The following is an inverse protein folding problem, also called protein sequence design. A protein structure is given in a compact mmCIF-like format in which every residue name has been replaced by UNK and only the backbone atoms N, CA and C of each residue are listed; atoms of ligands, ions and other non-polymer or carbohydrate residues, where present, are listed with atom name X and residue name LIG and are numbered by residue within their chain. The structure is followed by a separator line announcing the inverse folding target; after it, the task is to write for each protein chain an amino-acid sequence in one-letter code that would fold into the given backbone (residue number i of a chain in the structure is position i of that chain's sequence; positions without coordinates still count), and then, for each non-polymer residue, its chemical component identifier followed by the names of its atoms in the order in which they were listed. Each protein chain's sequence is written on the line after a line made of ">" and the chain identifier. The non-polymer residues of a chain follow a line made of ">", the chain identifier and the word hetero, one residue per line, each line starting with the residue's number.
data_IF_756897866406
#
_entry.id   IF_756897866406
#
_cell.length_a   1.000
_cell.length_b   1.000
_cell.length_c   1.000
_cell.angle_alpha   90.00
_cell.angle_beta   90.00
_cell.angle_gamma   90.00
#
_symmetry.space_group_name_H-M   'P 1'
#
loop_
_entity.id
_entity.type
_entity.pdbx_description
1 polymer ?
#
# COMPACT_ATOMS: atom_id res chain seq x y z
N UNK A 1 -32.43 17.24 18.75
CA UNK A 1 -32.62 15.92 19.65
C UNK A 1 -31.25 14.78 18.41
N UNK A 2 -29.87 14.87 19.39
CA UNK A 2 -29.10 14.61 18.76
C UNK A 2 -28.86 12.96 18.08
N UNK A 3 -28.71 12.53 17.13
CA UNK A 3 -28.82 11.13 16.78
C UNK A 3 -27.21 10.68 16.99
N UNK A 4 -27.84 10.02 18.02
CA UNK A 4 -26.57 8.73 17.83
C UNK A 4 -24.88 9.27 17.86
N UNK A 5 -24.66 9.84 19.13
CA UNK A 5 -23.41 10.35 19.22
C UNK A 5 -22.31 9.66 18.73
N UNK A 6 -20.95 10.09 18.14
CA UNK A 6 -19.82 9.26 17.95
C UNK A 6 -19.38 8.06 18.62
N UNK A 7 -19.33 8.35 19.57
CA UNK A 7 -18.87 7.19 20.94
C UNK A 7 -19.86 6.22 20.03
N UNK A 8 -21.28 5.35 19.79
CA UNK A 8 -22.16 4.60 19.74
C UNK A 8 -21.57 4.26 18.50
N UNK A 9 -21.00 4.57 17.27
CA UNK A 9 -20.23 4.49 15.94
C UNK A 9 -19.01 3.60 16.37
N UNK A 10 -18.08 4.00 17.90
CA UNK A 10 -16.73 3.35 18.07
C UNK A 10 -17.54 1.85 18.99
N UNK A 11 -18.41 2.00 19.64
CA UNK A 11 -18.78 0.54 20.27
C UNK A 11 -19.05 -0.26 19.03
N UNK A 12 -19.69 0.11 17.97
CA UNK A 12 -20.43 -1.18 17.00
C UNK A 12 -19.53 -1.18 16.44
N UNK A 13 -18.25 -0.34 16.22
CA UNK A 13 -16.90 -0.57 15.17
C UNK A 13 -16.02 -1.86 15.86
N UNK A 14 -16.00 -1.28 17.39
CA UNK A 14 -15.40 -2.72 17.96
C UNK A 14 -16.29 -3.77 18.29
N UNK A 15 -17.29 -4.06 17.99
CA UNK A 15 -18.56 -5.09 18.22
C UNK A 15 -17.97 -6.31 16.72
N UNK A 16 -17.89 -5.19 15.66
CA UNK A 16 -17.70 -5.79 14.77
C UNK A 16 -16.55 -5.98 14.41
N UNK A 17 -15.39 -5.61 15.32
CA UNK A 17 -13.95 -6.42 14.53
C UNK A 17 -13.64 -7.26 15.48
N UNK A 18 -14.87 -7.35 16.48
CA UNK A 18 -14.91 -8.88 17.41
C UNK A 18 -15.17 -9.98 16.77
N UNK A 19 -16.66 -9.88 16.25
CA UNK A 19 -17.14 -10.74 15.44
C UNK A 19 -16.74 -11.20 14.31
N UNK A 20 -16.03 -10.37 13.66
CA UNK A 20 -15.84 -11.03 12.21
C UNK A 20 -13.92 -11.02 12.28
N UNK A 21 -13.07 -10.80 13.30
CA UNK A 21 -12.02 -10.80 13.75
C UNK A 21 -11.12 -10.10 12.53
N UNK A 22 -9.94 -9.60 13.63
CA UNK A 22 -8.49 -8.82 12.60
C UNK A 22 -8.68 -9.53 11.48
N UNK A 23 -8.56 -10.66 11.08
CA UNK A 23 -7.64 -11.39 9.92
C UNK A 23 -8.61 -11.09 8.94
N UNK A 24 -10.08 -11.38 8.40
CA UNK A 24 -11.05 -11.18 8.12
C UNK A 24 -11.38 -9.69 6.85
N UNK A 25 -11.25 -8.88 8.17
CA UNK A 25 -11.46 -7.68 7.80
C UNK A 25 -10.34 -7.11 7.15
N UNK A 26 -8.81 -7.38 7.20
CA UNK A 26 -7.58 -6.66 6.62
C UNK A 26 -7.20 -7.48 5.04
N UNK A 27 -8.17 -8.32 4.99
CA UNK A 27 -8.03 -9.09 3.65
C UNK A 27 -8.95 -8.61 3.12
N UNK A 28 -10.11 -8.44 3.46
CA UNK A 28 -11.26 -7.76 2.73
C UNK A 28 -11.14 -6.07 2.47
N UNK A 29 -10.23 -5.65 3.63
CA UNK A 29 -9.89 -4.11 3.71
C UNK A 29 -9.25 -3.91 1.84
N UNK A 30 -7.81 -5.35 2.22
CA UNK A 30 -6.98 -5.22 1.19
C UNK A 30 -7.55 -4.74 -0.35
N UNK A 31 -8.07 -6.02 -0.73
CA UNK A 31 -9.45 -6.07 -1.77
C UNK A 31 -9.98 -5.09 -2.36
N UNK A 32 -10.92 -4.10 -0.88
CA UNK A 32 -11.25 -2.98 -1.69
C UNK A 32 -10.68 -1.73 -1.53
N UNK A 33 -9.43 -1.65 -0.92
CA UNK A 33 -9.09 -0.64 -0.97
C UNK A 33 -8.17 -0.58 -2.53
N UNK A 34 -7.95 -2.06 -2.86
CA UNK A 34 -7.43 -2.03 -4.20
C UNK A 34 -8.23 -1.92 -5.74
N UNK A 35 -9.18 -1.96 -5.51
CA UNK A 35 -10.52 -1.80 -6.12
C UNK A 35 -10.74 0.04 -6.53
N UNK A 36 -10.79 0.51 -5.12
CA UNK A 36 -10.69 2.25 -5.17
C UNK A 36 -9.98 2.72 -5.75
N UNK A 37 -8.64 2.14 -5.22
CA UNK A 37 -7.29 2.58 -5.80
C UNK A 37 -7.34 2.75 -7.33
N UNK A 38 -7.63 1.72 -7.47
CA UNK A 38 -7.28 1.56 -9.49
C UNK A 38 -8.65 2.51 -9.97
N UNK A 39 -9.65 2.35 -8.82
CA UNK A 39 -11.07 3.20 -9.49
C UNK A 39 -10.54 4.78 -9.46
N UNK A 40 -9.72 5.18 -8.58
CA UNK A 40 -9.30 7.00 -8.04
C UNK A 40 -8.00 6.97 -9.48
N UNK A 41 -7.49 5.80 -9.80
CA UNK A 41 -6.20 6.11 -10.56
C UNK A 41 -6.81 6.52 -12.02
N UNK A 42 -7.82 5.19 -12.73
CA UNK A 42 -8.68 5.16 -13.52
C UNK A 42 -9.25 6.80 -13.81
N UNK A 43 -9.87 7.10 -12.58
CA UNK A 43 -10.67 8.47 -12.86
C UNK A 43 -9.69 10.24 -13.00
N UNK A 44 -8.70 9.67 -12.41
CA UNK A 44 -6.95 10.71 -12.58
C UNK A 44 -6.24 11.00 -13.88
N UNK A 45 -6.42 9.67 -13.96
CA UNK A 45 -5.82 9.40 -15.25
C UNK A 45 -6.46 10.08 -16.96
N UNK A 46 -7.75 11.05 -16.53
CA UNK A 46 -8.43 11.23 -17.25
C UNK A 46 -8.37 13.00 -17.12
N UNK A 47 -7.54 13.34 -15.85
CA UNK A 47 -7.75 14.77 -15.72
C UNK A 47 -6.13 15.26 -15.23
N UNK A 48 -5.39 14.79 -16.41
CA UNK A 48 -3.89 15.31 -16.21
C UNK A 48 -3.01 14.38 -15.49
N UNK A 49 -1.81 13.55 -15.82
CA UNK A 49 -0.25 13.57 -15.87
C UNK A 49 -0.27 12.43 -14.40
N UNK A 50 0.91 11.52 -14.53
CA UNK A 50 0.75 10.54 -13.79
C UNK A 50 1.15 10.50 -11.98
N UNK A 51 0.39 10.15 -11.15
CA UNK A 51 0.83 10.13 -9.90
C UNK A 51 1.35 8.85 -9.68
N UNK A 52 2.40 7.94 -10.07
CA UNK A 52 3.22 7.29 -9.57
C UNK A 52 3.83 7.62 -7.67
N UNK A 53 2.56 6.93 -6.60
CA UNK A 53 2.85 6.69 -5.87
C UNK A 53 2.75 5.27 -4.98
N UNK A 54 2.95 4.49 -4.82
CA UNK A 54 3.85 3.77 -4.37
C UNK A 54 2.34 2.27 -3.64
N UNK A 55 2.70 1.52 -4.26
CA UNK A 55 2.69 0.02 -3.18
C UNK A 55 3.77 -1.16 -3.08
N UNK A 56 5.21 -0.36 -3.47
CA UNK A 56 6.27 -0.66 -3.42
C UNK A 56 6.59 -1.23 -1.81
N UNK A 57 6.42 -2.81 -1.22
CA UNK A 57 7.41 -3.24 -0.38
C UNK A 57 8.68 -2.70 -0.32
N UNK A 58 9.22 -2.80 1.39
CA UNK A 58 10.79 -2.13 1.21
C UNK A 58 11.82 -3.54 -0.11
N UNK A 59 11.76 -3.05 -1.02
CA UNK A 59 12.43 -4.31 -1.32
C UNK A 59 13.91 -4.02 -0.76
N UNK A 60 14.30 -5.50 -0.65
CA UNK A 60 15.52 -5.84 0.07
C UNK A 60 16.70 -5.08 -1.49
N UNK A 61 17.41 -4.53 -1.15
CA UNK A 61 18.21 -4.02 -2.12
C UNK A 61 19.00 -5.50 -3.31
N UNK A 62 18.75 -5.98 -4.12
CA UNK A 62 19.94 -6.78 -4.62
C UNK A 62 21.19 -6.26 -4.35
N UNK A 63 22.07 -6.82 -3.57
CA UNK A 63 23.53 -5.84 -3.64
C UNK A 63 24.30 -6.78 -5.04
N UNK A 64 24.10 -6.38 -5.77
CA UNK A 64 24.35 -6.44 -7.18
C UNK A 64 25.84 -5.24 -6.88
N UNK A 65 26.54 -5.26 -6.19
CA UNK A 65 28.42 -4.88 -6.23
C UNK A 65 28.86 -5.61 -6.88
N UNK A 66 28.70 -5.88 -8.74
CA UNK A 66 29.86 -5.98 -9.86
C UNK A 66 30.45 -5.08 -10.30
N UNK A 67 31.76 -4.59 -9.73
CA UNK A 67 32.70 -3.93 -10.35
C UNK A 67 33.17 -4.71 -11.61
N UNK A 68 32.97 -4.01 -12.90
CA UNK A 68 33.41 -4.69 -13.75
C UNK A 68 34.32 -3.48 -13.63
N UNK A 69 35.87 -2.77 -14.52
CA UNK A 69 36.23 -3.95 -15.09
C UNK A 69 37.84 -3.70 -14.47
N UNK A 70 39.42 -3.91 -15.46
CA UNK A 70 40.48 -3.78 -15.42
C UNK A 70 41.26 -3.94 -14.20
N UNK A 71 41.76 -5.42 -14.13
CA UNK A 71 43.05 -5.94 -13.99
C UNK A 71 44.12 -6.00 -15.21
N UNK A 72 44.18 -5.53 -15.84
CA UNK A 72 45.49 -5.33 -16.92
C UNK A 72 46.36 -4.09 -17.46
N UNK A 73 47.66 -4.35 -17.38
CA UNK A 73 48.66 -3.55 -17.49
C UNK A 73 49.48 -2.08 -17.44
N UNK A 74 49.88 -2.21 -16.23
CA UNK A 74 51.69 -2.19 -16.36
C UNK A 74 52.22 -2.99 -15.08
N UNK A 75 53.57 -3.09 -15.67
CA UNK A 75 54.39 -4.15 -14.87
C UNK A 75 55.42 -4.70 -15.71
N UNK A 76 55.90 -4.00 -17.06
CA UNK A 76 57.57 -4.62 -17.39
C UNK A 76 58.27 -3.23 -17.60
#
# INVERSE_FOLDING_TARGET
>A
MGSMSIWHWIVVLAVVLLLFGRGKISDLMGDVAKGIKSFKKGMAEDEDVPAKKDAEAPRPLPHQATPAPEAEKKAV
#
